data_IF_861204456168
#
_entry.id   IF_861204456168
#
_cell.length_a   1.000
_cell.length_b   1.000
_cell.length_c   1.000
_cell.angle_alpha   90.00
_cell.angle_beta   90.00
_cell.angle_gamma   90.00
#
_symmetry.space_group_name_H-M   'P 1'
#
loop_
_entity.id
_entity.type
_entity.pdbx_description
1 polymer ?
#
# COMPACT_ATOMS: atom_id res chain seq x y z
N UNK A 1 9.25 5.02 65.66
CA UNK A 1 9.50 4.81 66.40
C UNK A 1 10.59 3.10 66.17
N UNK A 2 11.90 3.86 66.49
CA UNK A 2 12.91 1.95 67.03
C UNK A 2 12.85 1.06 65.89
N UNK A 3 14.05 0.88 64.73
CA UNK A 3 15.53 0.66 64.86
C UNK A 3 15.86 -0.66 65.35
N UNK A 4 16.57 -1.85 64.81
CA UNK A 4 17.71 -2.41 64.36
C UNK A 4 17.93 -3.18 63.52
N UNK A 5 18.88 -2.71 62.65
CA UNK A 5 20.38 -3.04 62.11
C UNK A 5 20.71 -4.19 63.43
N UNK A 6 21.32 -5.08 62.56
CA UNK A 6 22.69 -5.96 62.82
C UNK A 6 23.44 -6.56 61.25
N UNK A 7 24.40 -7.13 61.32
CA UNK A 7 25.46 -6.90 60.01
C UNK A 7 26.20 -8.06 60.39
N UNK A 8 26.98 -8.68 59.74
CA UNK A 8 28.45 -9.02 59.34
C UNK A 8 28.68 -10.51 59.63
N UNK A 9 29.82 -11.25 58.80
CA UNK A 9 29.95 -12.21 58.35
C UNK A 9 30.93 -12.12 57.36
N UNK A 10 32.21 -12.21 57.02
CA UNK A 10 33.36 -12.19 56.22
C UNK A 10 33.88 -13.73 56.63
N UNK A 11 34.26 -14.47 55.57
CA UNK A 11 35.26 -15.23 55.58
C UNK A 11 35.55 -15.81 54.25
N UNK A 12 36.83 -15.09 53.59
CA UNK A 12 37.99 -15.27 52.79
C UNK A 12 38.52 -16.54 53.12
N UNK A 13 38.67 -17.73 52.17
CA UNK A 13 39.86 -18.89 51.49
C UNK A 13 40.07 -18.15 50.26
N UNK A 14 41.21 -18.04 50.42
CA UNK A 14 41.68 -18.81 48.47
C UNK A 14 42.51 -19.70 48.68
N UNK A 15 42.71 -19.92 47.34
CA UNK A 15 43.87 -21.25 47.12
C UNK A 15 44.29 -21.09 45.74
N UNK A 16 45.05 -21.16 45.10
CA UNK A 16 46.01 -20.99 44.18
C UNK A 16 46.34 -22.50 43.36
N UNK A 17 46.02 -22.12 42.49
CA UNK A 17 46.71 -23.68 41.46
C UNK A 17 46.74 -22.97 39.69
N UNK A 18 47.96 -23.37 39.55
CA UNK A 18 48.79 -23.39 38.01
C UNK A 18 48.21 -24.05 36.88
N UNK A 19 48.12 -23.31 35.92
CA UNK A 19 48.89 -23.51 34.50
C UNK A 19 48.18 -25.30 33.61
N UNK A 20 47.86 -25.17 32.22
CA UNK A 20 47.71 -26.05 31.33
C UNK A 20 47.69 -25.43 29.77
N UNK A 21 48.46 -25.35 29.01
CA UNK A 21 48.47 -24.90 27.61
C UNK A 21 47.74 -25.14 26.86
N UNK A 22 47.31 -24.30 25.88
CA UNK A 22 47.38 -24.49 24.38
C UNK A 22 46.39 -25.39 24.04
N UNK A 23 45.61 -25.00 23.50
CA UNK A 23 44.77 -25.60 22.14
C UNK A 23 44.27 -24.31 21.08
N UNK A 24 44.86 -23.83 19.78
CA UNK A 24 44.57 -23.07 18.80
C UNK A 24 42.97 -23.43 18.15
N UNK A 25 42.04 -23.09 18.43
CA UNK A 25 40.72 -23.23 17.61
C UNK A 25 40.17 -22.14 17.26
N UNK A 26 40.59 -21.78 15.80
CA UNK A 26 40.15 -20.75 14.55
C UNK A 26 38.96 -20.87 14.31
N UNK A 27 38.07 -20.09 15.82
CA UNK A 27 36.65 -19.46 15.57
C UNK A 27 36.11 -18.50 14.58
N UNK A 28 36.40 -19.18 13.25
CA UNK A 28 35.29 -18.33 11.87
C UNK A 28 34.35 -17.66 12.73
N UNK A 29 34.52 -16.60 12.63
CA UNK A 29 33.50 -15.96 12.33
C UNK A 29 32.08 -15.62 11.94
N UNK A 30 31.26 -16.31 12.19
CA UNK A 30 30.06 -16.40 11.65
C UNK A 30 29.43 -14.91 11.59
N UNK A 31 29.60 -13.96 10.72
CA UNK A 31 28.34 -12.47 11.25
C UNK A 31 27.00 -13.47 11.51
N UNK A 32 26.37 -12.98 12.46
CA UNK A 32 25.06 -12.93 12.24
C UNK A 32 24.33 -12.48 11.08
N UNK A 33 23.69 -13.21 9.91
CA UNK A 33 22.78 -12.30 9.09
C UNK A 33 21.60 -12.39 9.88
N UNK A 34 21.74 -10.80 9.68
CA UNK A 34 20.37 -10.30 10.28
C UNK A 34 19.61 -10.63 9.12
N UNK A 35 18.70 -11.39 9.28
CA UNK A 35 17.82 -11.67 8.32
C UNK A 35 16.97 -10.22 8.32
N UNK A 36 16.50 -9.22 7.86
CA UNK A 36 15.41 -7.95 7.71
C UNK A 36 14.34 -8.83 7.59
N UNK A 37 13.60 -9.58 8.41
CA UNK A 37 12.25 -9.64 8.16
C UNK A 37 11.74 -8.40 7.76
N UNK A 38 11.51 -8.00 6.08
CA UNK A 38 10.04 -7.18 6.11
C UNK A 38 8.83 -7.20 6.96
N UNK A 39 8.86 -6.22 7.98
CA UNK A 39 7.43 -6.43 9.07
C UNK A 39 6.61 -6.92 8.28
N UNK A 40 5.95 -7.92 8.91
CA UNK A 40 4.74 -8.70 8.78
C UNK A 40 3.62 -7.64 8.42
N UNK A 41 2.66 -8.04 7.38
CA UNK A 41 1.34 -6.82 7.13
C UNK A 41 0.28 -7.53 7.94
N UNK A 42 -0.39 -6.52 8.57
CA UNK A 42 -1.52 -6.97 9.66
C UNK A 42 -2.86 -6.75 8.75
N UNK A 43 -4.06 -7.31 9.20
CA UNK A 43 -5.03 -7.45 8.17
C UNK A 43 -5.45 -5.74 8.34
N UNK A 44 -5.23 -5.21 9.18
CA UNK A 44 -5.81 -3.68 9.57
C UNK A 44 -4.90 -3.01 9.07
N UNK A 45 -4.76 -1.63 8.77
CA UNK A 45 -4.11 -0.54 8.14
C UNK A 45 -3.33 -1.00 6.96
N UNK A 46 -3.32 -2.26 6.14
CA UNK A 46 -3.27 -2.47 5.16
C UNK A 46 -4.21 -2.73 3.86
N UNK A 47 -3.65 -1.93 2.84
CA UNK A 47 -4.43 -2.29 1.63
C UNK A 47 -4.12 -3.42 1.13
N UNK A 48 -4.86 -4.15 0.54
CA UNK A 48 -4.68 -5.44 -0.25
C UNK A 48 -5.41 -5.42 -1.63
N UNK A 49 -4.58 -5.64 -2.51
CA UNK A 49 -4.96 -5.79 -3.77
C UNK A 49 -5.00 -6.75 -4.12
N UNK A 50 -6.43 -6.90 -4.80
CA UNK A 50 -6.61 -8.76 -5.62
C UNK A 50 -5.92 -9.09 -6.47
N UNK A 51 -4.85 -10.55 -6.49
CA UNK A 51 -4.60 -11.28 -7.15
C UNK A 51 -5.04 -12.23 -8.10
N UNK A 52 -6.04 -12.85 -7.19
CA UNK A 52 -6.95 -13.78 -7.85
C UNK A 52 -8.15 -14.56 -7.24
N UNK A 53 -9.00 -14.86 -7.85
CA UNK A 53 -10.13 -15.37 -7.13
C UNK A 53 -11.17 -16.53 -7.54
N UNK A 54 -11.20 -17.14 -6.75
CA UNK A 54 -11.67 -18.75 -7.29
C UNK A 54 -13.15 -18.50 -8.04
N UNK A 55 -12.73 -19.10 -9.36
CA UNK A 55 -13.74 -19.14 -10.38
C UNK A 55 -14.82 -20.57 -10.12
N UNK A 56 -16.10 -20.30 -10.89
CA UNK A 56 -16.92 -21.78 -11.13
C UNK A 56 -16.58 -22.98 -11.07
N UNK A 57 -15.22 -23.06 -11.61
CA UNK A 57 -14.51 -24.43 -11.59
C UNK A 57 -14.16 -25.02 -10.36
N UNK A 58 -13.85 -24.03 -9.26
CA UNK A 58 -13.46 -24.30 -8.49
C UNK A 58 -11.73 -23.45 -8.50
N UNK A 59 -11.12 -23.57 -9.54
CA UNK A 59 -10.02 -23.06 -9.70
C UNK A 59 -9.65 -21.56 -9.67
N UNK A 60 -8.07 -20.87 -9.47
CA UNK A 60 -8.13 -19.58 -9.50
C UNK A 60 -7.93 -19.01 -10.69
N UNK A 61 -8.85 -18.05 -10.90
CA UNK A 61 -8.90 -16.95 -12.05
C UNK A 61 -8.14 -15.50 -11.74
N UNK A 62 -7.21 -15.36 -12.63
CA UNK A 62 -6.48 -14.33 -12.03
C UNK A 62 -6.96 -12.69 -12.30
N UNK A 63 -6.70 -11.97 -11.20
CA UNK A 63 -7.65 -10.36 -11.37
C UNK A 63 -7.73 -9.88 -12.26
N UNK A 64 -8.55 -9.30 -13.03
CA UNK A 64 -8.72 -7.96 -14.16
C UNK A 64 -7.46 -7.08 -14.04
N UNK A 65 -6.78 -7.17 -15.07
CA UNK A 65 -5.89 -6.08 -15.22
C UNK A 65 -6.21 -5.02 -15.17
N UNK A 66 -7.23 -4.96 -16.29
CA UNK A 66 -7.30 -3.48 -16.77
C UNK A 66 -8.33 -2.75 -15.42
N UNK A 67 -8.13 -3.17 -14.15
CA UNK A 67 -9.21 -2.22 -13.00
C UNK A 67 -8.48 -3.12 -11.46
N UNK A 68 -8.20 -2.26 -10.82
CA UNK A 68 -7.33 -2.98 -9.65
C UNK A 68 -8.92 -3.57 -8.32
N UNK A 69 -9.15 -4.59 -8.10
CA UNK A 69 -9.95 -4.50 -7.16
C UNK A 69 -9.30 -4.68 -5.86
N UNK A 70 -10.05 -3.74 -4.88
CA UNK A 70 -9.33 -3.45 -2.96
C UNK A 70 -9.84 -4.04 -2.34
N UNK A 71 -9.53 -4.78 -1.12
CA UNK A 71 -10.25 -4.65 0.12
C UNK A 71 -9.11 -3.72 1.25
N UNK A 72 -10.13 -3.35 2.27
CA UNK A 72 -9.32 -2.51 3.40
C UNK A 72 -10.14 -2.74 4.36
N UNK A 73 -9.45 -3.74 5.57
CA UNK A 73 -10.14 -3.85 6.80
C UNK A 73 -9.41 -2.11 7.62
N UNK A 74 -10.45 -1.59 8.41
CA UNK A 74 -10.67 -0.52 9.22
C UNK A 74 -10.65 -0.81 10.82
N UNK A 75 -9.75 -0.10 11.93
CA UNK A 75 -9.99 -0.54 13.21
C UNK A 75 -11.47 -0.70 12.81
N UNK A 76 -12.26 -0.89 14.32
CA UNK A 76 -13.59 -0.96 14.79
C UNK A 76 -14.75 -1.69 13.96
N UNK A 77 -14.03 -2.52 12.94
CA UNK A 77 -15.12 -3.89 12.20
C UNK A 77 -15.20 -2.90 10.80
N UNK A 78 -15.22 -1.82 10.34
CA UNK A 78 -15.65 -1.46 9.08
C UNK A 78 -14.57 -2.34 8.24
N UNK A 79 -15.07 -2.15 6.99
CA UNK A 79 -14.48 -2.74 5.41
C UNK A 79 -15.01 -2.00 4.45
N UNK A 80 -13.84 -1.66 3.81
CA UNK A 80 -13.95 -1.06 2.40
C UNK A 80 -13.16 -1.80 1.63
N UNK A 81 -14.00 -1.31 -0.26
CA UNK A 81 -13.27 -2.40 -0.95
C UNK A 81 -13.29 -1.29 -2.48
N UNK A 82 -13.11 -2.05 -3.09
CA UNK A 82 -13.46 -1.69 -4.76
C UNK A 82 -13.58 -3.38 -5.52
N UNK A 83 -14.09 -3.06 -6.54
CA UNK A 83 -14.43 -5.10 -7.20
C UNK A 83 -13.80 -4.47 -8.15
N UNK A 84 -12.86 -3.52 -8.64
CA UNK A 84 -12.50 -2.39 -9.90
C UNK A 84 -13.47 -2.50 -10.61
N UNK A 85 -14.70 -2.14 -10.65
CA UNK A 85 -15.79 -1.48 -11.16
C UNK A 85 -16.62 -0.76 -10.13
N UNK A 86 -17.13 -0.99 -9.38
CA UNK A 86 -17.95 -0.37 -7.98
C UNK A 86 -16.80 -0.53 -6.76
N UNK A 87 -17.33 0.50 -5.90
CA UNK A 87 -16.95 0.53 -4.74
C UNK A 87 -18.02 0.11 -3.93
N UNK A 88 -17.47 -0.99 -2.85
CA UNK A 88 -18.69 -0.89 -1.62
C UNK A 88 -18.03 -0.56 -0.28
N UNK A 89 -18.98 -0.86 0.33
CA UNK A 89 -18.59 -0.68 2.35
C UNK A 89 -19.24 -2.28 3.16
N UNK A 90 -19.06 -2.14 3.84
CA UNK A 90 -19.31 -3.54 4.79
C UNK A 90 -18.97 -3.34 6.19
N UNK A 91 -18.75 -4.52 6.85
CA UNK A 91 -18.54 -4.86 8.18
C UNK A 91 -17.59 -6.54 8.06
N UNK A 92 -16.41 -6.44 9.16
CA UNK A 92 -16.29 -7.62 9.64
C UNK A 92 -15.90 -7.99 10.89
N UNK A 93 -15.68 -8.89 11.40
CA UNK A 93 -15.62 -9.89 12.66
C UNK A 93 -14.60 -10.21 12.71
N UNK A 94 -13.10 -10.17 13.08
CA UNK A 94 -11.78 -11.40 13.12
C UNK A 94 -11.76 -11.35 14.11
N UNK A 95 -11.33 -13.09 14.72
CA UNK A 95 -10.95 -13.34 15.85
C UNK A 95 -9.80 -14.17 15.42
N UNK A 96 -8.42 -14.37 15.98
CA UNK A 96 -6.97 -14.98 15.77
C UNK A 96 -7.36 -15.10 13.97
N UNK A 97 -7.66 -16.49 13.54
CA UNK A 97 -7.32 -16.46 11.94
C UNK A 97 -9.21 -16.32 11.55
N UNK A 98 -10.02 -16.91 12.04
CA UNK A 98 -11.01 -16.84 12.18
C UNK A 98 -11.54 -15.42 11.52
N UNK A 99 -12.45 -14.81 10.70
CA UNK A 99 -13.17 -14.29 10.03
C UNK A 99 -14.11 -14.43 8.76
N UNK A 100 -15.12 -13.30 9.51
CA UNK A 100 -16.51 -13.03 8.91
C UNK A 100 -16.54 -11.95 7.97
N UNK A 101 -16.95 -11.91 6.94
CA UNK A 101 -17.03 -10.37 6.13
C UNK A 101 -18.75 -10.36 5.58
N UNK A 102 -19.20 -9.56 5.99
CA UNK A 102 -20.69 -8.87 5.52
C UNK A 102 -20.64 -7.54 4.81
N UNK A 103 -20.38 -7.78 3.34
CA UNK A 103 -20.96 -6.59 2.48
C UNK A 103 -22.27 -5.62 2.86
N UNK A 104 -21.61 -4.49 2.21
CA UNK A 104 -22.82 -3.44 3.00
C UNK A 104 -23.48 -2.64 1.44
N UNK A 105 -23.63 -1.64 1.62
CA UNK A 105 -23.52 -0.64 0.56
C UNK A 105 -22.64 -0.56 -0.84
N UNK A 106 -23.13 -0.54 -2.19
CA UNK A 106 -22.12 -0.60 -3.29
C UNK A 106 -22.49 0.57 -3.86
N UNK A 107 -21.93 1.19 -4.76
CA UNK A 107 -21.95 2.34 -5.91
C UNK A 107 -22.60 0.99 -7.55
N UNK A 108 -23.51 1.93 -8.09
CA UNK A 108 -24.12 0.77 -9.12
C UNK A 108 -23.53 1.07 -10.38
N UNK A 109 -22.15 1.24 -10.82
CA UNK A 109 -21.75 1.70 -12.08
C UNK A 109 -21.89 0.38 -12.91
N UNK A 110 -22.10 0.59 -14.08
CA UNK A 110 -21.78 -0.37 -15.61
C UNK A 110 -20.27 -0.39 -15.10
N UNK A 111 -20.28 -1.78 -15.59
CA UNK A 111 -18.69 -2.01 -15.61
C UNK A 111 -18.27 -2.17 -17.01
N UNK A 112 -17.17 -1.53 -17.33
CA UNK A 112 -16.79 -1.05 -19.30
C UNK A 112 -16.76 -2.71 -19.83
N UNK A 113 -16.17 -3.53 -18.92
CA UNK A 113 -16.12 -5.03 -19.89
C UNK A 113 -16.59 -6.18 -19.03
N UNK A 114 -16.29 -7.03 -19.84
CA UNK A 114 -17.39 -8.36 -19.58
C UNK A 114 -16.58 -9.28 -18.09
N UNK A 115 -15.36 -9.10 -18.66
CA UNK A 115 -14.51 -10.05 -17.39
C UNK A 115 -13.97 -8.62 -15.70
N UNK A 116 -14.19 -7.77 -16.27
CA UNK A 116 -14.25 -7.10 -14.74
C UNK A 116 -16.06 -7.54 -14.18
N UNK A 117 -17.15 -7.46 -15.16
CA UNK A 117 -18.11 -7.10 -14.71
C UNK A 117 -18.43 -9.38 -13.41
N UNK A 118 -17.57 -10.20 -14.53
CA UNK A 118 -17.58 -10.97 -13.64
C UNK A 118 -16.84 -11.53 -12.33
N UNK A 119 -15.38 -10.60 -12.48
CA UNK A 119 -14.66 -10.15 -11.12
C UNK A 119 -15.71 -9.68 -9.92
N UNK A 120 -16.06 -8.53 -10.30
CA UNK A 120 -17.27 -7.92 -9.16
C UNK A 120 -18.44 -8.77 -8.90
N UNK A 121 -18.89 -9.87 -9.97
CA UNK A 121 -19.77 -10.61 -9.55
C UNK A 121 -19.27 -11.81 -8.86
N UNK A 122 -18.03 -12.34 -8.85
CA UNK A 122 -17.67 -13.22 -8.28
C UNK A 122 -17.08 -13.17 -6.64
N UNK A 123 -16.46 -11.59 -6.69
CA UNK A 123 -15.84 -10.84 -5.47
C UNK A 123 -17.10 -10.87 -4.41
N UNK A 124 -18.50 -10.26 -4.94
CA UNK A 124 -19.62 -10.25 -4.22
C UNK A 124 -20.22 -11.41 -3.50
N UNK A 125 -20.41 -13.08 -4.53
CA UNK A 125 -20.54 -13.70 -3.90
C UNK A 125 -19.48 -14.83 -3.15
N UNK A 126 -18.22 -14.70 -3.32
CA UNK A 126 -17.58 -14.88 -2.17
C UNK A 126 -16.79 -14.72 -0.95
N UNK A 127 -17.02 -12.96 -0.93
CA UNK A 127 -16.47 -12.12 0.45
C UNK A 127 -17.79 -12.60 1.83
N UNK A 128 -18.53 -13.08 1.09
CA UNK A 128 -19.64 -13.39 2.66
C UNK A 128 -19.02 -15.19 3.04
N UNK A 129 -18.82 -15.72 2.26
CA UNK A 129 -18.38 -17.36 2.14
C UNK A 129 -17.03 -16.97 2.77
N UNK A 130 -16.29 -16.41 3.35
CA UNK A 130 -15.16 -16.34 3.52
C UNK A 130 -15.38 -16.44 5.52
N UNK A 131 -14.78 -17.52 5.74
CA UNK A 131 -14.19 -18.11 7.15
C UNK A 131 -13.31 -17.83 7.67
N UNK A 132 -12.23 -18.26 7.43
CA UNK A 132 -10.93 -17.59 7.92
C UNK A 132 -9.87 -16.97 7.40
N UNK A 133 -9.10 -16.45 7.51
CA UNK A 133 -7.66 -15.77 6.80
C UNK A 133 -6.11 -16.52 7.29
N UNK A 134 -5.32 -16.38 6.00
CA UNK A 134 -3.88 -16.48 6.57
C UNK A 134 -2.99 -15.33 6.17
N UNK A 135 -2.10 -14.49 6.16
CA UNK A 135 -1.38 -13.50 5.89
C UNK A 135 0.35 -14.26 5.79
N UNK A 136 0.98 -14.32 4.91
CA UNK A 136 2.15 -14.66 4.64
C UNK A 136 3.10 -13.37 4.13
N UNK A 137 3.81 -13.23 4.92
CA UNK A 137 4.80 -11.74 3.82
C UNK A 137 3.65 -10.58 3.39
N UNK A 138 3.46 -10.76 2.15
CA UNK A 138 2.74 -9.31 1.29
C UNK A 138 1.47 -10.21 0.98
N UNK A 139 1.06 -11.27 1.33
CA UNK A 139 0.13 -11.91 0.60
C UNK A 139 -1.12 -12.57 2.01
N UNK A 140 -2.31 -12.11 1.15
CA UNK A 140 -3.42 -12.41 2.11
C UNK A 140 -3.94 -13.42 1.15
N UNK A 141 -4.35 -14.25 1.87
CA UNK A 141 -5.40 -15.11 1.99
C UNK A 141 -6.56 -15.45 2.36
N UNK A 142 -7.79 -15.50 1.90
CA UNK A 142 -9.46 -15.31 2.47
C UNK A 142 -9.71 -17.04 2.20
N UNK A 143 -10.28 -17.73 2.64
CA UNK A 143 -10.00 -18.84 2.83
C UNK A 143 -11.67 -19.24 3.05
N UNK A 144 -12.80 -20.22 3.05
CA UNK A 144 -13.90 -20.61 3.02
C UNK A 144 -13.90 -21.83 4.50
N UNK A 145 -14.71 -21.81 4.70
CA UNK A 145 -15.26 -22.85 5.67
C UNK A 145 -14.41 -24.17 5.80
N UNK A 146 -14.05 -24.93 4.56
CA UNK A 146 -13.75 -25.70 3.95
C UNK A 146 -11.83 -26.07 3.96
N UNK A 147 -11.74 -24.60 3.92
CA UNK A 147 -10.02 -24.34 4.24
C UNK A 147 -9.70 -23.64 3.02
N UNK A 148 -10.02 -24.32 1.47
CA UNK A 148 -9.72 -23.76 0.14
C UNK A 148 -9.29 -22.60 0.48
N UNK A 149 -8.63 -22.05 -0.05
CA UNK A 149 -8.73 -20.13 -0.62
C UNK A 149 -9.66 -20.01 -1.37
N UNK A 150 -10.40 -18.69 -1.40
CA UNK A 150 -11.77 -18.16 -2.20
C UNK A 150 -10.92 -16.66 -2.74
N UNK A 151 -10.23 -16.28 -1.99
CA UNK A 151 -9.45 -14.82 -2.59
C UNK A 151 -7.80 -14.76 -2.39
N UNK A 152 -7.11 -14.25 -2.91
CA UNK A 152 -5.72 -13.75 -2.72
C UNK A 152 -5.39 -12.36 -3.06
N UNK A 153 -5.09 -11.74 -2.21
CA UNK A 153 -4.60 -10.54 -2.46
C UNK A 153 -3.11 -10.54 -1.67
N UNK A 154 -2.29 -9.11 -2.52
CA UNK A 154 -1.25 -8.97 -2.38
C UNK A 154 -1.11 -7.58 -1.42
N UNK A 155 -0.57 -7.19 -0.85
CA UNK A 155 -0.50 -5.74 0.20
C UNK A 155 -0.28 -4.83 -1.01
N UNK A 156 -0.58 -4.09 -0.50
CA UNK A 156 -1.05 -2.67 -1.78
C UNK A 156 0.47 -1.60 -0.95
N UNK A 157 1.00 -0.84 -1.30
CA UNK A 157 2.60 -0.16 -1.65
C UNK A 157 1.91 0.89 -0.35
N UNK A 158 2.98 0.70 0.75
CA UNK A 158 2.88 1.23 2.28
C UNK A 158 3.59 2.68 1.87
N UNK A 159 4.18 2.88 0.88
CA UNK A 159 4.82 4.11 0.23
C UNK A 159 5.02 4.54 -1.01
N UNK A 160 5.51 5.74 -1.20
CA UNK A 160 5.51 5.74 -2.63
C UNK A 160 6.65 5.40 -3.50
N UNK A 161 7.94 4.93 -2.84
CA UNK A 161 9.35 4.58 -3.70
C UNK A 161 9.05 2.85 -4.15
N UNK A 162 9.42 3.19 -5.65
CA UNK A 162 9.20 1.54 -6.33
C UNK A 162 7.37 1.72 -7.43
N UNK A 163 6.77 3.08 -7.13
CA UNK A 163 5.60 2.61 -7.36
C UNK A 163 5.60 3.76 -8.80
N UNK A 164 4.36 3.51 -9.36
CA UNK A 164 3.62 3.99 -10.96
C UNK A 164 2.52 4.19 -11.07
N UNK A 165 1.37 5.49 -10.88
CA UNK A 165 0.55 5.59 -10.64
C UNK A 165 -0.03 6.47 -12.28
N UNK A 166 -1.13 6.15 -12.67
CA UNK A 166 -1.60 6.74 -13.40
C UNK A 166 -2.78 7.87 -12.70
N UNK A 167 -2.82 9.04 -13.68
CA UNK A 167 -3.39 10.33 -12.67
C UNK A 167 -5.13 9.99 -13.24
N UNK A 168 -6.20 10.04 -11.98
CA UNK A 168 -7.74 10.23 -11.78
C UNK A 168 -7.86 11.34 -12.35
N UNK A 169 -7.44 12.45 -11.92
CA UNK A 169 -8.16 14.21 -11.95
C UNK A 169 -6.92 14.77 -11.30
N UNK A 170 -7.07 15.87 -11.84
CA UNK A 170 -5.99 17.51 -11.42
C UNK A 170 -6.86 18.36 -11.03
N UNK A 171 -6.35 18.94 -10.29
CA UNK A 171 -7.12 19.98 -9.84
C UNK A 171 -7.23 21.36 -10.61
N UNK A 172 -8.60 21.98 -11.22
CA UNK A 172 -8.65 23.01 -11.85
C UNK A 172 -8.90 24.34 -11.87
N UNK A 173 -7.91 24.54 -10.56
CA UNK A 173 -6.95 25.53 -10.01
C UNK A 173 -8.67 26.34 -9.39
N UNK A 174 -10.03 25.90 -9.01
CA UNK A 174 -11.32 26.36 -8.73
C UNK A 174 -11.95 25.65 -7.33
N UNK A 175 -11.02 24.75 -6.73
CA UNK A 175 -10.84 23.74 -5.49
C UNK A 175 -12.07 22.73 -5.55
N UNK A 176 -11.90 22.31 -7.15
CA UNK A 176 -12.13 21.08 -7.78
C UNK A 176 -11.21 20.20 -8.10
N UNK A 177 -11.38 18.72 -8.08
CA UNK A 177 -10.80 17.68 -8.93
C UNK A 177 -11.59 17.42 -10.31
N UNK A 178 -10.92 17.05 -11.27
CA UNK A 178 -11.61 16.82 -12.49
C UNK A 178 -10.85 16.06 -13.36
N UNK A 179 -11.59 15.12 -13.90
CA UNK A 179 -10.96 14.39 -15.30
C UNK A 179 -11.00 14.98 -16.67
N UNK A 180 -10.29 15.47 -17.31
CA UNK A 180 -10.94 16.24 -18.55
C UNK A 180 -10.54 15.05 -19.63
N UNK A 181 -10.75 15.20 -20.57
CA UNK A 181 -9.98 14.29 -22.10
C UNK A 181 -8.63 14.92 -22.36
N UNK A 182 -8.06 13.43 -22.25
CA UNK A 182 -6.61 13.47 -21.71
C UNK A 182 -5.81 13.14 -20.70
N UNK A 183 -6.54 13.15 -19.29
CA UNK A 183 -6.12 12.96 -18.11
C UNK A 183 -5.88 11.65 -17.73
N UNK A 184 -6.34 10.86 -18.78
CA UNK A 184 -6.09 8.95 -18.64
C UNK A 184 -4.86 9.25 -19.00
N UNK A 185 -3.80 10.00 -19.65
CA UNK A 185 -2.45 9.62 -20.71
C UNK A 185 -1.38 10.67 -19.46
N UNK A 186 -1.78 10.53 -18.38
CA UNK A 186 -0.87 11.66 -17.53
C UNK A 186 -0.36 10.48 -16.55
N UNK A 187 1.08 10.13 -16.08
CA UNK A 187 1.31 9.34 -15.19
C UNK A 187 2.42 10.25 -14.45
N UNK A 188 2.64 9.35 -13.42
CA UNK A 188 3.88 9.65 -11.83
C UNK A 188 4.33 8.07 -11.97
N UNK A 189 5.64 8.52 -12.10
CA UNK A 189 6.41 7.73 -11.16
C UNK A 189 7.35 7.80 -10.15
N UNK A 190 7.71 7.23 -8.97
CA UNK A 190 7.98 7.48 -7.70
C UNK A 190 9.27 6.60 -7.99
N UNK A 191 10.25 7.01 -8.55
CA UNK A 191 11.51 5.94 -8.57
C UNK A 191 12.42 5.87 -6.97
N UNK A 192 13.39 5.18 -6.94
CA UNK A 192 14.41 4.65 -6.21
C UNK A 192 15.26 5.94 -5.68
N UNK A 193 15.82 6.39 -4.59
CA UNK A 193 16.73 7.22 -4.21
C UNK A 193 15.92 8.93 -4.24
N UNK A 194 14.56 8.83 -4.51
CA UNK A 194 13.89 10.19 -4.72
C UNK A 194 13.72 11.06 -5.97
N UNK A 195 14.19 9.80 -6.98
CA UNK A 195 13.50 10.31 -8.22
C UNK A 195 12.42 10.33 -8.66
N UNK A 196 11.83 11.26 -9.31
CA UNK A 196 10.36 11.67 -9.82
C UNK A 196 10.40 11.97 -11.39
N UNK A 197 9.45 11.19 -11.85
CA UNK A 197 9.01 11.32 -13.17
C UNK A 197 7.73 11.08 -13.27
N UNK A 198 7.42 11.94 -14.77
CA UNK A 198 6.19 12.05 -14.73
C UNK A 198 5.79 12.41 -16.33
N UNK A 199 4.57 12.06 -16.70
CA UNK A 199 4.39 12.56 -18.15
C UNK A 199 3.05 13.66 -18.39
N UNK A 200 3.10 14.55 -18.84
CA UNK A 200 1.99 15.74 -18.72
C UNK A 200 1.14 15.44 -19.64
N UNK A 201 0.52 14.24 -20.62
CA UNK A 201 0.05 14.03 -22.31
C UNK A 201 0.62 14.71 -23.41
N UNK A 202 1.68 15.45 -23.13
CA UNK A 202 2.90 16.51 -23.98
C UNK A 202 3.92 15.80 -24.04
N UNK A 203 4.55 16.58 -22.94
CA UNK A 203 5.99 16.13 -22.00
C UNK A 203 6.43 15.04 -21.09
N UNK A 204 7.35 14.89 -21.11
CA UNK A 204 8.31 14.48 -19.62
C UNK A 204 8.54 15.00 -19.16
N UNK A 205 7.95 14.73 -17.44
CA UNK A 205 8.34 15.57 -16.21
C UNK A 205 9.46 14.62 -15.86
N UNK A 206 10.22 15.57 -15.39
CA UNK A 206 11.36 15.31 -14.30
C UNK A 206 12.06 15.89 -13.05
N UNK A 207 11.95 15.27 -11.76
CA UNK A 207 12.62 16.21 -10.74
C UNK A 207 13.08 15.50 -9.55
N UNK A 208 12.80 15.75 -8.48
CA UNK A 208 12.67 14.46 -7.34
C UNK A 208 11.76 14.90 -6.53
N UNK A 209 11.66 13.82 -5.58
CA UNK A 209 10.58 13.66 -4.09
C UNK A 209 11.57 13.46 -3.32
N UNK A 210 10.53 14.35 -1.94
CA UNK A 210 11.46 13.69 -0.87
C UNK A 210 9.87 13.15 0.36
N UNK A 211 9.84 12.33 1.35
CA UNK A 211 8.95 12.26 1.82
C UNK A 211 9.30 12.64 3.70
N UNK A 212 8.70 13.26 4.45
CA UNK A 212 8.80 13.93 5.66
C UNK A 212 7.69 13.54 6.36
N UNK A 213 8.30 12.36 7.69
CA UNK A 213 7.24 12.46 8.54
C UNK A 213 6.15 10.89 7.72
N UNK A 214 5.39 11.16 8.44
CA UNK A 214 4.12 9.37 7.40
C UNK A 214 3.81 9.89 6.07
N UNK A 215 3.33 11.10 5.76
CA UNK A 215 2.59 11.88 4.70
C UNK A 215 2.87 13.07 4.58
N UNK A 216 3.80 13.60 4.84
CA UNK A 216 4.93 14.82 3.90
C UNK A 216 5.44 14.19 2.68
N UNK A 217 4.87 15.20 1.72
CA UNK A 217 5.65 15.22 0.00
C UNK A 217 6.27 16.39 -0.57
N UNK A 218 7.17 16.60 -0.74
CA UNK A 218 7.52 17.85 -1.86
C UNK A 218 8.19 17.17 -3.10
N UNK A 219 7.76 17.44 -3.68
CA UNK A 219 8.57 17.24 -5.34
C UNK A 219 8.96 18.78 -5.88
N UNK A 220 10.43 18.50 -6.09
CA UNK A 220 11.09 19.40 -6.42
C UNK A 220 12.02 19.54 -7.66
N UNK A 221 12.08 20.69 -8.58
CA UNK A 221 13.34 20.60 -9.64
C UNK A 221 12.57 20.06 -10.71
N UNK A 222 11.14 20.13 -10.98
CA UNK A 222 10.35 19.94 -12.11
C UNK A 222 11.14 20.68 -13.32
N UNK A 223 11.23 20.06 -14.24
CA UNK A 223 12.10 20.18 -15.78
C UNK A 223 11.20 19.29 -16.65
N UNK A 224 10.64 20.10 -17.99
CA UNK A 224 9.63 19.35 -19.01
C UNK A 224 10.82 19.64 -20.01
N UNK A 225 10.10 18.71 -20.91
CA UNK A 225 10.90 18.33 -22.59
C UNK A 225 9.93 19.79 -23.17
N UNK A 226 10.43 20.16 -24.38
CA UNK A 226 10.11 21.31 -24.74
C UNK A 226 9.06 20.88 -26.21
N UNK A 227 7.99 19.97 -26.04
CA UNK A 227 7.46 19.21 -27.28
C UNK A 227 6.17 20.63 -27.14
N UNK A 228 5.90 21.02 -28.91
CA UNK A 228 4.53 21.81 -28.60
C UNK A 228 3.67 20.64 -29.30
N UNK A 229 2.44 20.82 -28.70
CA UNK A 229 1.23 20.02 -28.77
C UNK A 229 -0.08 21.00 -28.92
N UNK A 230 -0.93 20.02 -28.92
CA UNK A 230 -2.53 20.66 -28.63
C UNK A 230 -2.38 21.69 -27.96
N UNK A 231 -3.46 22.75 -28.41
CA UNK A 231 -3.48 23.85 -26.80
C UNK A 231 -4.41 23.11 -25.66
N UNK A 232 -5.27 22.55 -25.34
CA UNK A 232 -5.80 21.38 -24.80
C UNK A 232 -5.14 20.85 -23.59
N UNK A 233 -3.91 20.08 -24.58
CA UNK A 233 -3.01 18.95 -24.06
C UNK A 233 -1.93 19.64 -23.23
N UNK A 234 -1.44 21.25 -23.79
CA UNK A 234 -0.32 21.98 -23.21
C UNK A 234 -1.03 22.94 -21.93
N UNK A 235 -2.39 23.03 -21.73
CA UNK A 235 -3.17 23.78 -21.03
C UNK A 235 -3.12 22.10 -19.86
N UNK A 236 -3.51 21.35 -19.60
CA UNK A 236 -3.77 19.95 -19.02
C UNK A 236 -2.77 19.63 -18.82
N UNK A 237 -1.16 19.53 -19.23
CA UNK A 237 -0.14 19.82 -18.77
C UNK A 237 0.59 21.05 -17.74
N UNK A 238 0.25 21.87 -18.28
CA UNK A 238 0.67 22.88 -17.36
C UNK A 238 -0.15 23.23 -15.93
N UNK A 239 -1.73 22.83 -15.53
CA UNK A 239 -2.46 22.57 -14.43
C UNK A 239 -1.31 21.48 -13.81
N UNK A 240 -0.92 20.51 -14.59
CA UNK A 240 -0.80 19.14 -13.71
C UNK A 240 0.91 19.68 -12.96
N UNK A 241 1.40 20.29 -13.79
CA UNK A 241 3.18 20.81 -13.53
C UNK A 241 2.39 21.43 -12.16
N UNK A 242 1.58 22.58 -12.54
CA UNK A 242 1.42 23.75 -11.44
C UNK A 242 1.21 23.03 -9.84
N UNK A 243 0.16 21.93 -10.42
CA UNK A 243 -0.38 21.08 -9.02
C UNK A 243 0.69 20.00 -8.11
N UNK A 244 1.54 19.77 -9.11
CA UNK A 244 2.65 19.17 -8.96
C UNK A 244 3.95 19.83 -7.97
N UNK A 245 3.67 20.71 -8.33
CA UNK A 245 4.52 21.67 -7.57
C UNK A 245 4.27 22.31 -6.61
N UNK A 246 2.98 22.29 -6.31
CA UNK A 246 2.25 22.30 -5.12
C UNK A 246 2.21 21.56 -4.14
N UNK A 247 2.19 19.83 -4.38
CA UNK A 247 2.23 19.10 -3.14
C UNK A 247 3.05 19.73 -2.17
N UNK A 248 2.22 19.45 -0.47
CA UNK A 248 2.88 19.46 0.82
C UNK A 248 2.73 17.84 1.12
N UNK A 249 1.65 17.26 1.02
CA UNK A 249 1.32 16.10 1.56
C UNK A 249 0.85 14.80 0.70
N UNK A 250 1.09 13.57 0.65
CA UNK A 250 0.35 12.78 0.21
C UNK A 250 -0.75 11.89 1.07
N UNK A 251 -1.22 10.63 0.30
CA UNK A 251 -2.43 9.57 1.11
C UNK A 251 -2.64 8.30 0.25
N UNK A 252 -2.27 7.32 0.68
CA UNK A 252 -2.08 6.06 -0.17
C UNK A 252 -3.41 5.33 0.61
N UNK A 253 -4.04 4.83 -0.05
CA UNK A 253 -5.46 4.06 -0.03
C UNK A 253 -5.95 3.45 -0.73
N UNK A 254 -5.43 1.77 -0.70
CA UNK A 254 -5.43 0.53 -1.05
C UNK A 254 -4.58 0.84 -2.85
N UNK A 255 -5.35 1.23 -3.58
CA UNK A 255 -4.71 1.49 -5.29
C UNK A 255 -4.61 2.88 -5.57
N UNK A 256 -5.18 4.15 -4.81
CA UNK A 256 -5.37 5.19 -4.82
C UNK A 256 -4.34 6.29 -3.80
N UNK A 257 -4.02 6.96 -4.92
CA UNK A 257 -3.32 7.85 -4.38
C UNK A 257 -3.40 9.50 -4.77
N UNK A 258 -3.67 9.91 -3.78
CA UNK A 258 -3.99 11.76 -3.26
C UNK A 258 -3.05 12.30 -2.61
N UNK A 259 -2.38 13.63 -3.41
CA UNK A 259 -1.73 14.17 -3.19
C UNK A 259 -2.29 15.73 -3.30
N UNK A 260 -2.13 16.52 -1.85
CA UNK A 260 -2.37 17.68 -1.55
C UNK A 260 -1.60 18.76 -0.61
N UNK A 261 -2.21 19.89 -1.38
CA UNK A 261 -1.37 21.07 -0.37
C UNK A 261 -1.26 21.52 0.49
N UNK A 262 -0.86 22.87 0.90
CA UNK A 262 -0.53 23.16 2.53
C UNK A 262 -2.05 23.16 3.21
N UNK A 263 -2.53 23.60 2.03
CA UNK A 263 -4.21 24.06 2.89
C UNK A 263 -5.38 22.72 2.99
N UNK A 264 -4.37 21.74 2.08
CA UNK A 264 -5.33 20.16 2.43
C UNK A 264 -6.42 19.94 1.32
N UNK A 265 -6.62 21.01 0.37
CA UNK A 265 -6.86 20.65 -0.87
C UNK A 265 -5.97 19.50 -1.87
N UNK A 266 -6.97 18.59 -2.51
CA UNK A 266 -6.58 17.63 -3.38
C UNK A 266 -6.31 18.53 -4.62
N UNK A 267 -5.05 18.11 -5.02
CA UNK A 267 -4.09 18.60 -5.77
C UNK A 267 -4.04 17.41 -7.42
N UNK A 268 -3.83 16.17 -7.75
CA UNK A 268 -4.15 15.56 -8.20
C UNK A 268 -4.17 14.27 -7.31
N UNK A 269 -5.26 13.25 -8.06
CA UNK A 269 -5.62 11.92 -7.54
C UNK A 269 -5.47 11.18 -8.98
N UNK A 270 -4.90 9.52 -8.15
CA UNK A 270 -4.13 8.83 -9.01
C UNK A 270 -5.18 7.24 -8.70
N UNK A 271 -4.52 6.20 -9.50
CA UNK A 271 -4.70 4.98 -9.58
C UNK A 271 -3.39 4.27 -9.87
N UNK A 272 -3.22 3.60 -8.79
CA UNK A 272 -1.69 2.62 -9.11
C UNK A 272 -1.87 1.86 -10.17
N UNK A 273 -0.72 1.50 -11.04
CA UNK A 273 -0.30 1.08 -12.50
C UNK A 273 0.20 -0.51 -11.76
N UNK A 274 -0.61 -1.35 -12.01
CA UNK A 274 -0.26 -2.81 -11.34
C UNK A 274 0.75 -3.72 -12.55
#
# INVERSE_FOLDING_TARGET
>A
MRIRIVAAGVVLVGVVGLAGCSSNSSSSGGTPSTSSSSPAHELTGTAWNLRSYRGSSGDAVDAFAGATATLAFNPHGALNGSTGCNQFSGTYVANGTSLSIKTGAMTLIGCADVAQSAQESSLLQLLPQVARYAITSDTLSLKGADGATLLTYAAGPTGLTGTSWKVTGVNNGRGGVEATAGTEQLTADFGPGGAFTAFGGCNNLSGTYQVSGSKGLTITGLASTMKSCATDVNELESQYSAALGSVTTYDISGDQLTLRNSTGETQVTYRLVG
#
